data_IF_943206682728
#
_entry.id   IF_943206682728
#
_cell.length_a   1.000
_cell.length_b   1.000
_cell.length_c   1.000
_cell.angle_alpha   90.00
_cell.angle_beta   90.00
_cell.angle_gamma   90.00
#
_symmetry.space_group_name_H-M   'P 1'
#
loop_
_entity.id
_entity.type
_entity.pdbx_description
1 polymer ?
#
# COMPACT_ATOMS: atom_id res chain seq x y z
N UNK A 1 8.13 21.61 -8.07
CA UNK A 1 8.93 20.09 -8.38
C UNK A 1 9.71 20.33 -10.05
N UNK A 2 10.83 20.26 -10.39
CA UNK A 2 11.95 20.26 -11.37
C UNK A 2 11.93 19.34 -11.84
N UNK A 3 12.65 19.20 -13.26
CA UNK A 3 13.30 17.58 -13.75
C UNK A 3 13.81 16.65 -12.82
N UNK A 4 14.54 17.59 -11.91
CA UNK A 4 15.59 16.70 -11.08
C UNK A 4 14.82 16.60 -9.91
N UNK A 5 13.67 16.80 -9.67
CA UNK A 5 13.14 16.26 -8.32
C UNK A 5 12.66 14.93 -8.62
N UNK A 6 11.91 14.85 -10.32
CA UNK A 6 11.35 13.76 -10.88
C UNK A 6 12.48 12.43 -10.94
N UNK A 7 13.79 13.11 -11.36
CA UNK A 7 14.80 11.87 -11.37
C UNK A 7 14.75 11.22 -10.28
N UNK A 8 14.98 12.55 -9.27
CA UNK A 8 15.00 11.87 -7.82
C UNK A 8 14.13 10.55 -7.61
N UNK A 9 12.64 10.88 -7.60
CA UNK A 9 11.63 10.14 -7.56
C UNK A 9 11.23 9.16 -8.20
N UNK A 10 11.89 8.82 -9.47
CA UNK A 10 11.70 7.92 -10.42
C UNK A 10 12.72 6.57 -9.80
N UNK A 11 14.16 7.82 -9.88
CA UNK A 11 15.13 6.65 -8.94
C UNK A 11 14.35 5.55 -7.48
N UNK A 12 14.27 6.53 -6.45
CA UNK A 12 13.67 6.14 -5.12
C UNK A 12 12.60 5.07 -5.50
N UNK A 13 11.30 5.43 -6.43
CA UNK A 13 10.43 4.65 -6.34
C UNK A 13 10.31 3.43 -6.90
N UNK A 14 12.10 2.76 -7.20
CA UNK A 14 12.37 1.68 -7.79
C UNK A 14 13.29 1.23 -6.80
N UNK A 15 14.12 1.75 -6.55
CA UNK A 15 14.73 1.14 -5.56
C UNK A 15 15.23 2.62 -3.92
N UNK A 16 14.32 2.22 -3.22
CA UNK A 16 14.54 3.37 -1.31
C UNK A 16 15.91 3.02 -1.00
N UNK A 17 16.35 1.70 -1.25
CA UNK A 17 17.42 1.68 -0.35
C UNK A 17 19.06 1.84 -0.68
N UNK A 18 18.96 2.45 -2.16
CA UNK A 18 19.99 3.29 -2.90
C UNK A 18 20.42 4.49 -2.14
N UNK A 19 21.92 4.51 -1.84
CA UNK A 19 22.45 5.34 -1.24
C UNK A 19 22.52 7.16 -1.54
N UNK A 20 22.91 7.57 -0.68
CA UNK A 20 22.59 8.91 -1.69
C UNK A 20 24.03 9.38 -2.56
N UNK A 21 24.88 8.63 -2.67
CA UNK A 21 25.94 9.12 -3.38
C UNK A 21 25.65 8.66 -4.23
N UNK A 22 25.29 7.32 -4.45
CA UNK A 22 24.16 6.15 -6.13
C UNK A 22 23.70 7.26 -6.41
N UNK A 23 22.42 7.71 -5.90
CA UNK A 23 21.46 8.64 -6.23
C UNK A 23 21.67 9.58 -6.59
N UNK A 24 22.73 10.58 -6.85
CA UNK A 24 23.50 11.44 -7.03
C UNK A 24 24.02 11.48 -8.11
N UNK A 25 24.99 10.30 -7.97
CA UNK A 25 25.90 9.97 -9.19
C UNK A 25 24.79 9.40 -10.34
N UNK A 26 23.85 8.84 -10.01
CA UNK A 26 22.75 8.69 -11.16
C UNK A 26 21.83 9.52 -12.35
N UNK A 27 21.91 10.47 -11.20
CA UNK A 27 20.91 11.46 -11.60
C UNK A 27 22.03 13.15 -12.12
N UNK A 28 23.22 12.75 -11.95
CA UNK A 28 24.41 13.43 -12.31
C UNK A 28 24.63 14.88 -11.26
N UNK A 29 24.27 15.34 -10.11
CA UNK A 29 24.30 15.98 -9.34
C UNK A 29 25.27 15.90 -8.06
N UNK A 30 25.38 16.71 -7.40
CA UNK A 30 26.15 16.78 -6.03
C UNK A 30 25.65 15.86 -4.97
N UNK A 31 26.23 15.50 -4.35
CA UNK A 31 25.52 14.83 -3.38
C UNK A 31 25.22 15.60 -2.43
N UNK A 32 25.53 16.13 -1.94
CA UNK A 32 24.87 17.52 -1.08
C UNK A 32 23.42 17.87 -1.50
N UNK A 33 23.22 18.54 -3.11
CA UNK A 33 22.45 18.97 -3.68
C UNK A 33 21.35 18.19 -3.78
N UNK A 34 21.42 16.83 -3.58
CA UNK A 34 20.80 15.81 -3.73
C UNK A 34 20.17 15.38 -2.07
N UNK A 35 21.11 15.39 -1.05
CA UNK A 35 19.98 14.99 0.32
C UNK A 35 19.52 16.35 0.52
N UNK A 36 19.63 17.76 -0.19
CA UNK A 36 19.14 18.52 0.17
C UNK A 36 17.54 18.70 -0.21
N UNK A 37 17.82 18.23 -1.57
CA UNK A 37 16.16 18.03 -2.36
C UNK A 37 15.68 17.02 -1.95
N UNK A 38 15.93 15.78 -1.39
CA UNK A 38 15.02 14.36 -1.12
C UNK A 38 14.67 15.03 0.80
N UNK A 39 15.26 16.03 1.43
CA UNK A 39 14.51 16.69 2.61
C UNK A 39 13.86 17.32 2.47
N UNK A 40 13.54 18.40 1.18
CA UNK A 40 12.59 19.27 1.09
C UNK A 40 11.43 18.56 0.21
N UNK A 41 11.55 17.15 -0.50
CA UNK A 41 10.49 16.26 -0.62
C UNK A 41 9.71 15.38 0.25
N UNK A 42 10.50 15.07 1.30
CA UNK A 42 9.91 14.71 2.56
C UNK A 42 9.52 15.72 3.25
N UNK A 43 9.82 16.75 3.63
CA UNK A 43 9.12 18.07 4.55
C UNK A 43 7.86 18.91 3.64
N UNK A 44 7.49 18.47 2.47
CA UNK A 44 6.85 18.40 1.81
C UNK A 44 5.59 17.48 1.71
N UNK A 45 5.84 16.29 2.39
CA UNK A 45 5.15 15.18 2.06
C UNK A 45 4.87 14.85 0.52
N UNK A 46 5.90 14.82 -0.35
CA UNK A 46 6.08 14.37 -1.28
C UNK A 46 6.14 12.57 -1.22
N UNK A 47 7.35 12.91 -0.66
CA UNK A 47 7.81 11.35 0.23
C UNK A 47 7.45 11.35 1.63
N UNK A 48 6.45 10.07 1.63
CA UNK A 48 5.76 9.76 2.87
C UNK A 48 6.38 8.92 3.43
N UNK A 49 7.31 8.28 3.26
CA UNK A 49 8.37 7.31 3.65
C UNK A 49 8.55 5.96 2.34
N UNK A 50 9.15 4.79 3.12
CA UNK A 50 10.07 3.88 2.38
C UNK A 50 9.25 2.51 2.83
N UNK A 51 9.28 1.37 1.87
CA UNK A 51 8.23 0.43 2.60
C UNK A 51 9.49 -0.88 1.94
N UNK A 52 9.65 -2.03 2.65
CA UNK A 52 9.96 -3.05 2.13
C UNK A 52 9.23 -3.99 1.44
N UNK A 53 9.61 -4.46 0.28
CA UNK A 53 9.06 -5.41 -0.74
C UNK A 53 9.19 -6.49 -0.03
N UNK A 54 8.76 -7.53 0.62
CA UNK A 54 8.93 -8.96 1.10
C UNK A 54 7.88 -9.80 -0.27
N UNK A 55 9.39 -10.53 -0.68
CA UNK A 55 8.36 -12.15 -1.57
C UNK A 55 8.03 -12.57 -0.40
N UNK A 56 6.62 -12.68 0.05
CA UNK A 56 5.47 -13.87 1.12
C UNK A 56 5.59 -15.22 0.50
N UNK A 57 5.56 -15.57 -1.10
CA UNK A 57 5.83 -16.90 -1.27
C UNK A 57 7.17 -17.52 -1.09
N UNK A 58 8.04 -16.68 -0.49
CA UNK A 58 9.01 -17.67 0.24
C UNK A 58 8.91 -17.99 1.79
N UNK A 59 7.68 -17.43 2.43
CA UNK A 59 7.15 -18.11 3.58
C UNK A 59 6.16 -19.07 3.64
N UNK A 60 6.53 -20.26 4.27
CA UNK A 60 5.90 -21.70 4.08
C UNK A 60 4.51 -21.21 4.60
N UNK A 61 3.30 -21.63 3.76
CA UNK A 61 1.77 -21.80 3.65
C UNK A 61 1.34 -20.26 3.63
N UNK A 62 1.52 -20.00 2.38
CA UNK A 62 0.93 -18.30 2.25
C UNK A 62 -0.09 -18.39 1.12
N UNK A 63 -1.12 -17.58 1.16
CA UNK A 63 -2.31 -17.06 0.56
C UNK A 63 -2.51 -15.51 1.14
N UNK A 64 -2.40 -14.78 -0.42
CA UNK A 64 -3.03 -13.78 -0.30
C UNK A 64 -4.58 -13.69 -1.27
N UNK A 65 -5.31 -13.01 -0.09
CA UNK A 65 -6.28 -12.96 -1.10
C UNK A 65 -6.88 -11.15 -0.73
N UNK A 66 -7.82 -10.63 -1.78
CA UNK A 66 -8.16 -9.32 -1.41
C UNK A 66 -9.71 -9.37 -1.11
N UNK A 67 -10.21 -9.02 -0.01
CA UNK A 67 -11.92 -8.98 0.41
C UNK A 67 -12.44 -7.28 0.08
N UNK A 68 -13.39 -7.61 -0.45
CA UNK A 68 -14.40 -6.69 -1.47
C UNK A 68 -15.35 -6.83 -0.37
N UNK A 69 -15.35 -5.09 0.50
CA UNK A 69 -16.12 -4.97 1.33
C UNK A 69 -17.60 -4.05 1.16
N UNK A 70 -18.54 -4.04 1.59
CA UNK A 70 -19.84 -3.28 1.45
C UNK A 70 -19.93 -3.05 2.81
N UNK A 71 -20.53 -1.84 3.02
CA UNK A 71 -20.94 -1.52 4.02
C UNK A 71 -22.54 -1.47 3.92
N UNK A 72 -22.86 -1.37 4.93
CA UNK A 72 -24.82 -1.31 5.06
C UNK A 72 -24.89 0.34 5.03
N UNK A 73 -23.68 1.53 5.86
CA UNK A 73 -23.96 2.54 5.49
C UNK A 73 -22.66 3.40 5.52
N UNK A 74 -22.44 4.20 4.61
CA UNK A 74 -21.15 4.79 4.45
C UNK A 74 -21.74 6.33 5.19
N UNK A 75 -20.86 5.99 6.20
CA UNK A 75 -20.44 6.99 6.75
C UNK A 75 -18.98 7.35 7.14
N UNK A 76 -18.43 8.71 6.89
CA UNK A 76 -16.80 8.88 6.95
C UNK A 76 -16.19 8.43 8.67
N UNK A 77 -16.82 8.87 9.70
CA UNK A 77 -16.59 8.39 10.53
C UNK A 77 -16.43 6.79 11.25
N UNK A 78 -17.52 6.20 10.27
CA UNK A 78 -18.13 4.77 10.10
C UNK A 78 -16.73 3.99 9.61
N UNK A 79 -15.92 4.63 8.53
CA UNK A 79 -15.18 4.13 7.39
C UNK A 79 -13.98 4.28 8.01
N UNK A 80 -13.84 5.33 8.13
CA UNK A 80 -12.49 5.65 9.41
C UNK A 80 -12.11 4.79 10.27
N UNK A 81 -13.51 4.64 11.00
CA UNK A 81 -13.24 3.90 12.24
C UNK A 81 -12.94 2.11 11.50
N UNK A 82 -13.81 1.67 11.10
CA UNK A 82 -13.75 0.10 10.31
C UNK A 82 -11.98 0.21 9.43
N UNK A 83 -11.54 1.39 8.86
CA UNK A 83 -10.15 1.14 8.02
C UNK A 83 -9.44 0.94 9.22
N UNK A 84 -9.30 1.71 10.15
CA UNK A 84 -7.99 1.61 11.43
C UNK A 84 -8.38 0.40 11.85
N UNK A 85 -9.24 0.05 12.56
CA UNK A 85 -9.39 -0.98 13.00
C UNK A 85 -8.77 -2.59 12.52
N UNK A 86 -9.25 -2.33 11.12
CA UNK A 86 -8.84 -3.45 10.35
C UNK A 86 -7.10 -3.37 9.78
N UNK A 87 -6.53 -2.21 9.63
CA UNK A 87 -5.17 -2.02 9.81
C UNK A 87 -4.72 -2.58 11.19
N UNK A 88 -5.11 -3.12 11.97
CA UNK A 88 -4.62 -3.13 13.58
C UNK A 88 -4.69 -5.24 13.11
N UNK A 89 -5.00 -5.50 12.24
CA UNK A 89 -5.09 -6.96 12.46
C UNK A 89 -3.97 -7.40 11.75
N UNK A 90 -3.01 -8.51 11.95
CA UNK A 90 -1.81 -9.00 11.61
C UNK A 90 -1.97 -9.39 10.03
N UNK A 91 -2.97 -10.04 9.52
CA UNK A 91 -3.14 -11.25 8.20
C UNK A 91 -3.42 -9.53 7.33
N UNK A 92 -4.04 -8.41 8.19
CA UNK A 92 -3.81 -7.56 6.74
C UNK A 92 -2.74 -6.85 6.41
N UNK A 93 -1.92 -6.78 5.35
CA UNK A 93 -1.54 -6.14 4.38
C UNK A 93 -1.32 -4.39 3.82
N UNK A 94 -2.97 -4.28 3.57
CA UNK A 94 -3.47 -2.92 3.04
C UNK A 94 -4.75 -2.89 3.12
N UNK A 95 -5.52 -1.81 3.08
CA UNK A 95 -6.73 -1.30 3.23
C UNK A 95 -7.14 0.00 2.00
N UNK A 96 -7.95 -0.61 1.03
CA UNK A 96 -8.08 0.51 0.24
C UNK A 96 -9.43 0.82 0.07
N UNK A 97 -9.75 2.46 0.54
CA UNK A 97 -11.05 2.73 0.34
C UNK A 97 -11.12 3.03 -0.61
N UNK A 98 -12.66 2.70 -1.74
CA UNK A 98 -12.40 2.73 -2.69
C UNK A 98 -14.07 3.32 -3.55
N UNK A 99 -14.26 3.82 -4.45
CA UNK A 99 -15.37 4.54 -5.16
C UNK A 99 -16.04 3.42 -5.81
N UNK A 100 -17.17 3.36 -5.57
CA UNK A 100 -18.04 1.78 -6.49
C UNK A 100 -18.81 1.24 -5.74
N UNK A 101 -19.43 -0.21 -6.74
CA UNK A 101 -19.92 -1.29 -5.82
C UNK A 101 -19.74 -1.47 -4.02
N UNK A 102 -18.18 -1.82 -4.12
CA UNK A 102 -17.97 -2.12 -2.62
C UNK A 102 -17.26 -0.54 -1.92
N UNK A 103 -17.01 -0.93 -0.95
CA UNK A 103 -16.46 0.61 -0.33
C UNK A 103 -14.64 0.36 0.35
N UNK A 104 -14.29 -0.81 0.11
CA UNK A 104 -13.29 -1.09 0.69
C UNK A 104 -12.92 -2.56 -0.08
N UNK A 105 -11.35 -2.43 -0.38
CA UNK A 105 -10.91 -3.80 -0.80
C UNK A 105 -9.65 -3.58 0.26
N UNK A 106 -9.96 -4.81 0.88
CA UNK A 106 -8.70 -5.31 1.95
C UNK A 106 -7.85 -6.22 1.58
N UNK A 107 -6.35 -6.21 1.45
CA UNK A 107 -5.65 -6.93 0.76
C UNK A 107 -5.42 -7.82 2.33
N UNK A 108 -5.42 -8.79 2.12
CA UNK A 108 -4.77 -10.02 3.64
C UNK A 108 -4.35 -11.13 3.10
N UNK A 109 -3.17 -11.89 3.75
CA UNK A 109 -2.18 -12.79 3.94
C UNK A 109 -2.49 -13.94 4.83
N UNK A 110 -2.39 -14.72 4.63
CA UNK A 110 -2.99 -16.23 5.61
C UNK A 110 -2.30 -17.54 5.68
N UNK A 111 -2.08 -17.85 6.27
CA UNK A 111 -1.09 -19.51 6.06
C UNK A 111 -1.81 -20.61 5.31
N UNK A 112 -3.48 -20.14 5.36
CA UNK A 112 -4.07 -21.96 4.66
C UNK A 112 -5.51 -20.89 4.32
N UNK A 113 -6.53 -21.94 3.74
CA UNK A 113 -7.81 -21.45 3.62
C UNK A 113 -8.68 -21.32 4.46
N UNK A 114 -8.40 -22.39 5.31
CA UNK A 114 -8.98 -22.41 6.76
C UNK A 114 -8.71 -21.19 7.85
N UNK A 115 -7.80 -20.62 7.62
CA UNK A 115 -7.64 -19.31 8.39
C UNK A 115 -8.26 -18.46 7.54
N UNK A 116 -8.18 -17.95 5.80
CA UNK A 116 -8.85 -17.26 5.57
C UNK A 116 -10.15 -17.10 6.03
N UNK A 117 -10.94 -18.14 5.67
CA UNK A 117 -12.72 -18.67 6.45
C UNK A 117 -12.76 -17.47 7.61
N UNK A 118 -11.76 -18.09 8.73
CA UNK A 118 -11.59 -17.74 10.04
C UNK A 118 -12.00 -16.37 10.02
N UNK A 119 -10.63 -15.87 9.22
CA UNK A 119 -10.32 -14.28 8.91
C UNK A 119 -11.84 -13.91 8.32
N UNK A 120 -12.09 -13.78 7.61
CA UNK A 120 -13.62 -13.51 7.04
C UNK A 120 -14.81 -13.28 7.59
N UNK A 121 -14.82 -14.71 8.43
CA UNK A 121 -16.12 -15.05 8.98
C UNK A 121 -16.34 -14.03 10.71
N UNK A 122 -14.60 -14.03 11.02
CA UNK A 122 -14.24 -13.00 12.59
C UNK A 122 -14.29 -11.62 12.14
N UNK A 123 -13.76 -10.84 11.26
CA UNK A 123 -13.63 -9.52 11.53
C UNK A 123 -13.99 -9.19 10.06
N UNK A 124 -15.00 -9.58 9.08
CA UNK A 124 -15.62 -8.92 8.48
C UNK A 124 -17.28 -9.48 8.29
N UNK A 125 -17.55 -11.00 8.27
CA UNK A 125 -18.85 -11.42 7.97
C UNK A 125 -19.59 -11.09 9.79
N UNK A 126 -19.05 -11.56 10.82
CA UNK A 126 -19.95 -10.91 11.62
C UNK A 126 -20.02 -9.63 12.33
N UNK A 127 -19.84 -8.37 11.59
CA UNK A 127 -19.74 -6.94 11.76
C UNK A 127 -20.85 -6.80 11.43
N UNK A 128 -21.77 -5.97 12.32
CA UNK A 128 -23.05 -5.24 11.93
C UNK A 128 -22.74 -4.10 10.89
N UNK A 129 -21.70 -3.78 10.39
CA UNK A 129 -21.71 -2.28 9.35
C UNK A 129 -20.86 -2.91 8.31
N UNK A 130 -20.92 -4.44 8.34
CA UNK A 130 -20.47 -4.67 6.93
C UNK A 130 -22.19 -5.66 6.49
N UNK A 131 -22.23 -5.31 4.85
CA UNK A 131 -23.39 -5.84 4.58
C UNK A 131 -22.97 -7.13 3.62
N UNK A 132 -21.78 -6.54 3.01
CA UNK A 132 -21.46 -7.79 2.67
C UNK A 132 -19.95 -8.32 2.32
N UNK A 133 -19.32 -9.29 1.89
CA UNK A 133 -17.87 -9.52 1.81
C UNK A 133 -17.55 -10.43 0.97
N UNK A 134 -16.91 -10.36 -0.33
CA UNK A 134 -16.41 -10.66 -1.59
C UNK A 134 -14.90 -11.30 -1.33
N UNK A 135 -14.93 -12.37 -1.40
CA UNK A 135 -13.21 -12.70 -1.67
C UNK A 135 -12.67 -13.46 -2.35
N UNK A 136 -11.81 -13.04 -3.59
CA UNK A 136 -11.03 -13.40 -3.90
C UNK A 136 -9.37 -13.52 -3.75
N UNK A 137 -9.16 -14.95 -4.31
CA UNK A 137 -7.52 -15.27 -4.34
C UNK A 137 -6.82 -14.37 -5.49
N UNK A 138 -5.73 -14.02 -4.72
CA UNK A 138 -4.25 -13.49 -5.58
C UNK A 138 -3.77 -14.51 -5.91
N UNK A 139 -3.68 -14.77 -7.07
CA UNK A 139 -2.06 -15.79 -7.59
C UNK A 139 -0.96 -14.99 -7.76
N UNK A 140 -1.10 -13.78 -8.52
CA UNK A 140 0.25 -13.15 -8.92
C UNK A 140 -0.08 -11.45 -8.44
N UNK A 141 0.67 -10.55 -7.69
CA UNK A 141 0.70 -9.23 -7.87
C UNK A 141 2.04 -8.74 -8.80
N UNK A 142 1.92 -8.02 -9.62
CA UNK A 142 3.43 -7.38 -9.80
C UNK A 142 3.12 -5.21 -9.47
N UNK A 143 4.20 -4.81 -9.32
CA UNK A 143 4.23 -3.48 -9.64
C UNK A 143 4.80 -2.81 -10.59
N UNK A 144 4.38 -2.18 -11.04
CA UNK A 144 4.78 -1.23 -12.28
C UNK A 144 6.18 -0.56 -11.60
N UNK A 145 7.05 -0.28 -12.54
CA UNK A 145 8.74 0.49 -12.13
C UNK A 145 8.43 1.63 -12.72
N UNK A 146 7.76 2.09 -13.19
CA UNK A 146 7.31 3.36 -14.26
C UNK A 146 6.66 4.17 -13.17
N UNK A 147 7.31 5.42 -12.85
CA UNK A 147 6.85 6.29 -11.57
C UNK A 147 5.42 7.20 -12.10
N UNK A 148 4.15 6.95 -12.09
CA UNK A 148 2.94 7.28 -12.60
C UNK A 148 3.43 8.87 -13.12
N UNK A 149 2.60 9.31 -14.42
CA UNK A 149 2.51 10.76 -14.57
C UNK A 149 1.99 11.30 -13.68
N UNK A 150 1.87 11.81 -12.23
CA UNK A 150 1.00 12.81 -11.90
C UNK A 150 1.71 14.31 -12.07
N UNK A 151 0.06 14.91 -12.34
CA UNK A 151 0.60 16.96 -12.02
C UNK A 151 0.85 17.17 -10.50
N UNK A 152 1.84 17.40 -9.71
CA UNK A 152 1.90 17.47 -8.35
C UNK A 152 1.65 19.56 -8.67
N UNK A 153 0.74 19.78 -7.44
CA UNK A 153 -0.40 20.81 -7.43
C UNK A 153 0.54 21.58 -6.67
#
# INVERSE_FOLDING_TARGET
MDKIDTAILTVLFNDADITNKDLSESIGIATSTCQERVKRLKKQGIITGYQCELNLSRFSGHIEAMAAVKMVKHTEDLADMLRDELLLLPEVIQVFHIGGENDFNVHVAVYDTAQLRQLIFREFTSRPEIQNVETSLIFEHRRSKVLPSVRIV
#
